data_IF_196554792802
#
_entry.id   IF_196554792802
#
_cell.length_a   1.000
_cell.length_b   1.000
_cell.length_c   1.000
_cell.angle_alpha   90.00
_cell.angle_beta   90.00
_cell.angle_gamma   90.00
#
_symmetry.space_group_name_H-M   'P 1'
#
loop_
_entity.id
_entity.type
_entity.pdbx_description
1 polymer ?
#
# COMPACT_ATOMS: atom_id res chain seq x y z
N UNK A 1 19.48 20.67 -35.63
CA UNK A 1 18.18 20.30 -34.85
C UNK A 1 18.16 19.44 -33.98
N UNK A 2 18.39 19.93 -32.80
CA UNK A 2 18.90 19.50 -31.36
C UNK A 2 18.40 19.61 -30.09
N UNK A 3 16.76 18.99 -29.80
CA UNK A 3 15.87 19.45 -28.69
C UNK A 3 16.05 18.14 -28.08
N UNK A 4 16.38 18.21 -26.47
CA UNK A 4 16.80 17.60 -25.48
C UNK A 4 15.80 17.95 -24.76
N UNK A 5 14.47 17.48 -24.68
CA UNK A 5 13.24 18.08 -23.91
C UNK A 5 13.30 17.29 -23.02
N UNK A 6 14.05 16.87 -21.83
CA UNK A 6 14.09 15.39 -21.80
C UNK A 6 13.15 15.36 -19.56
N UNK A 7 13.02 16.81 -19.03
CA UNK A 7 12.89 16.87 -17.57
C UNK A 7 12.04 17.62 -17.07
N UNK A 8 10.17 17.39 -18.06
CA UNK A 8 9.48 18.13 -17.19
C UNK A 8 8.58 17.22 -17.06
N UNK A 9 8.22 15.85 -17.09
CA UNK A 9 7.04 14.43 -17.14
C UNK A 9 7.34 14.17 -16.07
N UNK A 10 8.16 14.03 -14.91
CA UNK A 10 7.72 13.75 -13.46
C UNK A 10 7.12 13.98 -12.30
N UNK A 11 7.34 15.11 -12.84
CA UNK A 11 6.28 16.07 -11.40
C UNK A 11 4.50 16.15 -12.00
N UNK A 12 4.70 16.09 -13.48
CA UNK A 12 2.86 15.64 -13.19
C UNK A 12 2.28 14.61 -13.24
N UNK A 13 2.98 13.55 -13.22
CA UNK A 13 2.53 12.45 -12.76
C UNK A 13 2.37 11.81 -11.05
N UNK A 14 3.33 12.81 -10.39
CA UNK A 14 3.11 12.38 -9.02
C UNK A 14 1.30 13.27 -8.24
N UNK A 15 1.13 14.23 -8.96
CA UNK A 15 -0.31 14.33 -8.73
C UNK A 15 -1.30 13.37 -8.93
N UNK A 16 -0.81 12.99 -10.28
CA UNK A 16 -2.38 12.55 -10.64
C UNK A 16 -2.60 10.93 -9.70
N UNK A 17 -0.90 10.70 -9.47
CA UNK A 17 -0.97 9.67 -8.55
C UNK A 17 -1.52 9.52 -7.49
N UNK A 18 -1.34 10.49 -6.72
CA UNK A 18 -1.60 11.34 -5.46
C UNK A 18 -3.93 11.47 -5.37
N UNK A 19 -4.10 11.82 -6.58
CA UNK A 19 -5.56 12.33 -6.61
C UNK A 19 -6.17 10.50 -6.94
N UNK A 20 -5.79 9.89 -7.66
CA UNK A 20 -5.83 8.26 -8.56
C UNK A 20 -6.00 7.65 -6.72
N UNK A 21 -5.18 7.92 -5.98
CA UNK A 21 -5.00 7.12 -4.68
C UNK A 21 -6.00 6.98 -3.72
N UNK A 22 -6.49 8.40 -3.87
CA UNK A 22 -7.77 9.29 -3.14
C UNK A 22 -8.82 8.65 -3.55
N UNK A 23 -8.87 8.65 -4.70
CA UNK A 23 -10.43 8.25 -5.15
C UNK A 23 -10.51 6.80 -5.20
N UNK A 24 -9.50 5.88 -5.62
CA UNK A 24 -9.70 4.39 -4.95
C UNK A 24 -9.45 4.61 -3.37
N UNK A 25 -8.93 5.19 -2.66
CA UNK A 25 -9.51 4.98 -1.09
C UNK A 25 -10.89 4.99 -1.00
N UNK A 26 -11.51 6.02 -1.59
CA UNK A 26 -13.13 6.47 -1.46
C UNK A 26 -13.68 5.33 -1.65
N UNK A 27 -13.42 4.85 -2.94
CA UNK A 27 -14.28 3.81 -3.38
C UNK A 27 -13.87 2.64 -2.88
N UNK A 28 -13.04 2.38 -2.11
CA UNK A 28 -12.93 1.18 -1.27
C UNK A 28 -13.89 1.38 -0.01
N UNK A 29 -14.22 2.61 0.87
CA UNK A 29 -14.43 2.46 1.74
C UNK A 29 -15.56 2.60 0.97
N UNK A 30 -16.68 3.33 0.02
CA UNK A 30 -17.92 2.63 -0.19
C UNK A 30 -18.39 1.80 -0.01
N UNK A 31 -17.11 0.71 -1.17
CA UNK A 31 -17.78 -0.52 -1.41
C UNK A 31 -17.30 -1.62 -0.03
N UNK A 32 -16.72 -1.09 1.08
CA UNK A 32 -16.39 -1.73 2.18
C UNK A 32 -16.37 -0.43 3.46
N UNK A 33 -17.73 -0.58 3.74
CA UNK A 33 -18.12 0.87 4.70
C UNK A 33 -17.62 0.29 6.43
N UNK A 34 -17.33 -1.21 6.63
CA UNK A 34 -17.24 -1.81 7.81
C UNK A 34 -15.82 -2.27 8.01
N UNK A 35 -15.03 -1.63 6.77
CA UNK A 35 -13.31 -2.09 6.76
C UNK A 35 -13.33 -1.16 7.64
N UNK A 36 -11.78 -1.76 8.69
CA UNK A 36 -10.94 -0.60 9.36
C UNK A 36 -10.49 0.64 8.69
N UNK A 37 -10.10 0.61 7.48
CA UNK A 37 -9.87 1.45 6.48
C UNK A 37 -10.76 2.67 6.42
N UNK A 38 -12.37 2.22 6.47
CA UNK A 38 -13.70 3.13 6.11
C UNK A 38 -13.24 4.19 7.55
N UNK A 39 -13.20 3.73 8.34
CA UNK A 39 -13.42 3.62 10.27
C UNK A 39 -12.42 4.77 10.69
N UNK A 40 -11.12 4.11 10.24
CA UNK A 40 -9.85 4.59 10.94
C UNK A 40 -9.43 5.17 9.82
N UNK A 41 -9.39 5.50 8.81
CA UNK A 41 -8.97 6.07 7.48
C UNK A 41 -7.06 6.39 7.36
N UNK A 42 -6.77 5.43 7.30
CA UNK A 42 -5.06 5.40 7.73
C UNK A 42 -4.48 6.43 6.52
N UNK A 43 -3.58 7.29 7.04
CA UNK A 43 -2.35 7.69 6.56
C UNK A 43 -2.13 7.21 5.38
N UNK A 44 -2.28 7.51 3.65
CA UNK A 44 -1.48 7.01 2.55
C UNK A 44 -0.54 7.69 2.17
N UNK A 45 0.70 7.05 2.25
CA UNK A 45 1.96 7.66 1.85
C UNK A 45 2.10 6.38 0.79
N UNK A 46 3.29 7.24 -0.16
CA UNK A 46 3.97 6.62 -1.65
C UNK A 46 4.97 6.80 -1.59
N UNK A 47 6.13 5.64 -1.64
CA UNK A 47 7.39 5.62 -1.43
C UNK A 47 8.21 4.66 -2.70
N UNK A 48 8.54 6.03 -3.57
CA UNK A 48 8.93 4.88 -4.90
C UNK A 48 7.69 4.27 -6.15
N UNK A 49 6.99 3.27 -6.04
CA UNK A 49 6.32 2.60 -6.49
C UNK A 49 5.53 1.66 -5.47
N UNK A 50 5.33 1.77 -4.27
CA UNK A 50 4.89 0.98 -3.10
C UNK A 50 4.27 2.09 -2.46
N UNK A 51 3.03 1.54 -2.23
CA UNK A 51 1.69 2.16 -1.11
C UNK A 51 1.79 1.73 0.19
N UNK A 52 1.64 2.57 0.90
CA UNK A 52 1.82 1.95 2.47
C UNK A 52 0.90 2.74 3.42
N UNK A 53 0.16 2.09 3.71
CA UNK A 53 -1.08 2.48 4.64
C UNK A 53 -0.95 2.65 6.07
N UNK A 54 -0.60 3.65 6.41
CA UNK A 54 -0.33 3.96 8.11
C UNK A 54 -1.61 4.60 9.02
N UNK A 55 -1.79 3.76 10.00
CA UNK A 55 -2.31 4.25 11.16
C UNK A 55 -1.87 4.10 12.48
N UNK A 56 -1.44 5.12 13.17
CA UNK A 56 -0.46 5.28 14.39
C UNK A 56 0.78 6.45 14.09
N UNK A 57 1.39 6.77 15.57
CA UNK A 57 2.18 7.54 15.67
C UNK A 57 3.15 7.02 13.96
N UNK A 58 3.72 5.85 14.49
CA UNK A 58 4.64 5.79 13.63
C UNK A 58 4.42 4.19 13.21
N UNK A 59 5.57 3.80 11.66
CA UNK A 59 5.30 2.32 10.92
C UNK A 59 5.73 1.55 12.28
N UNK A 60 6.56 1.79 12.76
CA UNK A 60 7.07 0.92 14.42
C UNK A 60 6.24 0.31 15.29
N UNK A 61 4.73 1.12 15.77
CA UNK A 61 4.47 1.21 16.92
C UNK A 61 2.79 1.54 16.40
N UNK A 62 2.36 1.26 15.08
CA UNK A 62 1.47 1.68 14.41
C UNK A 62 0.77 0.27 13.37
N UNK A 63 -0.11 0.38 13.14
CA UNK A 63 -0.58 -1.20 11.62
C UNK A 63 -0.20 -0.53 10.52
N UNK A 64 1.05 -1.16 9.75
CA UNK A 64 0.85 -0.27 8.18
C UNK A 64 0.74 -1.95 7.16
N UNK A 65 -0.21 -1.46 6.18
CA UNK A 65 -0.43 -2.07 5.09
C UNK A 65 0.93 -1.61 3.82
N UNK A 66 1.72 -2.84 3.35
CA UNK A 66 2.33 -2.24 2.20
C UNK A 66 1.76 -3.10 0.32
N UNK A 67 1.49 -2.68 -0.26
CA UNK A 67 1.54 -3.12 -1.70
C UNK A 67 1.80 -2.31 -2.67
N UNK A 68 1.80 -2.84 -3.59
CA UNK A 68 2.27 -2.40 -4.81
C UNK A 68 1.12 -1.47 -5.97
N UNK A 69 -0.02 -1.61 -5.23
CA UNK A 69 -1.36 -0.69 -5.39
C UNK A 69 -2.14 0.12 -4.09
N UNK A 70 -2.74 1.28 -4.35
CA UNK A 70 -3.72 1.48 -3.16
C UNK A 70 -4.65 0.74 -2.93
N UNK A 71 -5.41 -0.62 -3.50
CA UNK A 71 -6.32 -1.24 -2.69
C UNK A 71 -5.13 -2.69 -2.08
N UNK A 72 -4.04 -2.72 -2.55
CA UNK A 72 -3.29 -4.20 -2.00
C UNK A 72 -3.26 -3.46 -0.42
N UNK A 73 -2.38 -2.16 -0.86
CA UNK A 73 -1.82 -1.61 0.72
C UNK A 73 -3.02 -1.46 1.66
N UNK A 74 -4.19 -1.23 0.85
CA UNK A 74 -5.73 -0.89 2.42
C UNK A 74 -6.29 -2.69 2.41
N UNK A 75 -6.11 -3.52 1.63
CA UNK A 75 -6.40 -5.15 2.37
C UNK A 75 -5.12 -5.52 2.82
N UNK A 76 -3.57 -5.23 2.56
CA UNK A 76 -3.11 -5.83 3.62
C UNK A 76 -2.89 -4.93 5.32
N UNK A 77 -3.32 -3.78 4.48
CA UNK A 77 -3.86 -2.75 5.98
C UNK A 77 -4.84 -3.14 7.22
N UNK A 78 -5.76 -3.80 6.06
CA UNK A 78 -7.41 -4.19 6.88
C UNK A 78 -6.99 -5.93 7.20
N UNK A 79 -6.23 -6.47 6.97
CA UNK A 79 -5.57 -8.12 7.62
C UNK A 79 -4.70 -7.86 8.63
N UNK A 80 -3.77 -6.57 8.71
CA UNK A 80 -2.98 -6.33 9.44
C UNK A 80 -4.07 -6.11 11.30
N UNK A 81 -4.80 -5.08 10.90
CA UNK A 81 -5.60 -4.53 11.46
C UNK A 81 -6.62 -5.72 12.17
N UNK A 82 -7.33 -6.69 11.16
CA UNK A 82 -8.04 -7.58 12.07
C UNK A 82 -6.94 -8.59 12.65
N UNK A 83 -5.82 -8.83 12.34
CA UNK A 83 -4.87 -9.91 13.05
C UNK A 83 -4.48 -8.96 14.17
N UNK A 84 -4.11 -8.18 14.56
CA UNK A 84 -3.67 -7.42 15.91
C UNK A 84 -4.83 -7.03 16.95
N UNK A 85 -5.67 -7.51 16.50
CA UNK A 85 -6.81 -7.50 17.50
C UNK A 85 -6.69 -9.20 18.28
N UNK A 86 -5.55 -10.16 17.48
CA UNK A 86 -5.11 -11.02 18.42
C UNK A 86 -4.26 -10.82 19.42
N UNK A 87 -3.70 -10.43 20.36
CA UNK A 87 -2.63 -10.51 20.89
C UNK A 87 -0.93 -10.74 19.87
N UNK A 88 -0.30 -9.77 20.20
CA UNK A 88 0.55 -10.30 18.51
C UNK A 88 1.73 -11.21 18.94
N UNK A 89 1.42 -12.63 18.28
CA UNK A 89 2.41 -13.22 18.21
C UNK A 89 3.56 -12.75 16.63
N UNK A 90 3.89 -12.35 17.44
CA UNK A 90 5.24 -11.97 16.28
C UNK A 90 5.20 -12.28 14.80
N UNK A 91 4.23 -11.18 14.61
CA UNK A 91 4.49 -11.25 12.91
C UNK A 91 6.01 -10.88 12.56
N UNK A 92 6.75 -11.60 12.29
CA UNK A 92 7.90 -11.53 11.82
C UNK A 92 7.80 -11.09 10.33
N UNK A 93 8.27 -10.15 9.79
CA UNK A 93 8.44 -9.86 8.55
C UNK A 93 9.37 -10.49 7.67
N UNK A 94 8.21 -11.32 7.20
CA UNK A 94 8.47 -12.30 6.03
C UNK A 94 8.88 -11.59 4.74
N UNK A 95 9.60 -10.58 4.35
CA UNK A 95 9.72 -9.84 3.21
C UNK A 95 10.74 -10.77 2.48
N UNK A 96 9.44 -11.62 1.32
CA UNK A 96 9.75 -12.01 0.20
C UNK A 96 10.30 -13.38 0.19
N UNK A 97 9.54 -14.23 0.77
CA UNK A 97 10.02 -15.31 -0.14
C UNK A 97 9.35 -15.85 -1.54
N UNK A 98 9.64 -15.43 -2.68
CA UNK A 98 8.93 -16.01 -4.01
C UNK A 98 9.58 -17.15 -3.74
N UNK A 99 9.21 -17.95 -3.41
CA UNK A 99 9.49 -19.33 -3.75
C UNK A 99 9.06 -19.88 -5.28
N UNK A 100 10.37 -19.02 -5.96
CA UNK A 100 10.02 -19.44 -7.13
C UNK A 100 10.80 -20.72 -7.84
N UNK A 101 10.17 -22.27 -7.45
CA UNK A 101 10.67 -23.00 -7.62
C UNK A 101 10.08 -23.26 -9.27
N UNK A 102 11.07 -23.21 -10.01
CA UNK A 102 10.82 -23.60 -11.68
C UNK A 102 10.71 -24.66 -12.21
N UNK A 103 9.51 -24.88 -12.49
CA UNK A 103 9.40 -26.43 -13.25
C UNK A 103 10.17 -26.28 -13.89
N UNK A 104 11.14 -28.07 -14.03
CA UNK A 104 11.74 -28.03 -15.33
C UNK A 104 12.02 -29.46 -14.59
N UNK A 105 10.88 -30.53 -15.74
CA UNK A 105 11.60 -31.84 -16.44
C UNK A 105 12.97 -31.81 -16.84
N UNK A 106 13.26 -33.57 -16.29
CA UNK A 106 13.82 -34.16 -16.86
C UNK A 106 14.22 -35.48 -16.64
#
# INVERSE_FOLDING_TARGET
>A
MKKNNGHVSRRRNDMNYALAAMEQLELYCEAHPRSPVAVRRPRLFVRGELWIALLGPSVEEGIVGIGPTVTAALRAFDAQYLAGLRPPAEMIRECGAVRSVSSSVA
#
